data_IF_588093580610
#
_entry.id   IF_588093580610
#
_cell.length_a   1.000
_cell.length_b   1.000
_cell.length_c   1.000
_cell.angle_alpha   90.00
_cell.angle_beta   90.00
_cell.angle_gamma   90.00
#
_symmetry.space_group_name_H-M   'P 1'
#
loop_
_entity.id
_entity.type
_entity.pdbx_description
1 polymer ?
#
# COMPACT_ATOMS: atom_id res chain seq x y z
N UNK A 1 25.62 24.48 -8.55
CA UNK A 1 26.02 24.47 -7.26
C UNK A 1 26.59 22.86 -6.83
N UNK A 2 27.51 23.23 -6.18
CA UNK A 2 28.14 21.60 -5.86
C UNK A 2 27.55 20.85 -5.02
N UNK A 3 27.19 19.24 -5.36
CA UNK A 3 26.24 18.81 -4.42
C UNK A 3 27.38 17.58 -4.05
N UNK A 4 28.82 17.89 -3.82
CA UNK A 4 29.72 16.68 -3.23
C UNK A 4 29.31 16.73 -1.97
N UNK A 5 28.68 16.01 -1.31
CA UNK A 5 28.75 15.15 0.01
C UNK A 5 30.47 15.25 -0.08
N UNK A 6 30.65 16.56 1.00
CA UNK A 6 32.44 16.42 0.99
C UNK A 6 32.32 15.08 2.01
N UNK A 7 33.18 13.87 1.72
CA UNK A 7 33.27 12.59 2.82
C UNK A 7 34.02 13.88 4.02
N UNK A 8 33.33 14.75 4.90
CA UNK A 8 33.56 15.24 6.03
C UNK A 8 34.65 14.33 7.12
N UNK A 9 35.76 13.99 6.73
CA UNK A 9 36.63 13.08 7.72
C UNK A 9 37.13 14.65 8.75
N UNK A 10 36.72 14.36 9.85
CA UNK A 10 37.32 15.32 10.74
C UNK A 10 38.99 14.67 11.33
N UNK A 11 39.90 14.82 10.61
CA UNK A 11 40.81 14.45 11.09
C UNK A 11 41.49 15.43 12.60
N UNK A 12 41.75 14.43 13.28
CA UNK A 12 42.54 15.34 15.00
C UNK A 12 43.41 14.61 15.50
N UNK A 13 44.71 15.49 15.71
CA UNK A 13 45.82 14.68 15.65
C UNK A 13 45.44 14.90 17.57
N UNK A 14 45.61 14.04 18.09
CA UNK A 14 46.01 13.31 19.73
C UNK A 14 47.11 13.38 20.45
N UNK A 15 48.14 13.79 21.05
CA UNK A 15 48.99 13.79 21.93
C UNK A 15 48.64 11.75 22.89
N UNK A 16 49.60 11.25 23.24
CA UNK A 16 49.47 10.61 24.72
C UNK A 16 48.85 10.28 25.55
N UNK A 17 47.63 10.66 25.75
CA UNK A 17 46.91 11.17 26.80
C UNK A 17 45.54 11.83 26.95
N UNK A 18 45.79 12.23 25.67
CA UNK A 18 44.88 13.70 25.32
C UNK A 18 43.44 12.89 25.05
N UNK A 19 42.36 13.40 25.27
CA UNK A 19 40.85 13.57 24.87
C UNK A 19 41.00 14.41 24.16
N UNK A 20 40.13 14.23 23.14
CA UNK A 20 39.92 15.62 21.85
C UNK A 20 38.56 15.24 21.45
N UNK A 21 37.70 16.26 21.34
CA UNK A 21 36.30 16.11 20.83
C UNK A 21 36.34 16.56 19.48
N UNK A 22 35.97 15.95 18.44
CA UNK A 22 35.52 16.19 16.87
C UNK A 22 34.09 16.14 16.75
N UNK A 23 33.86 17.03 16.83
CA UNK A 23 32.07 17.85 15.89
C UNK A 23 32.14 17.86 14.71
N UNK A 24 31.43 16.77 13.94
CA UNK A 24 31.47 16.36 12.81
C UNK A 24 29.95 17.33 12.28
N UNK A 25 29.87 18.52 11.76
CA UNK A 25 28.57 19.02 11.52
C UNK A 25 27.68 18.27 9.97
N UNK A 26 26.97 17.00 10.18
CA UNK A 26 26.60 16.87 8.93
C UNK A 26 26.07 17.50 8.49
N UNK A 27 25.60 18.17 7.06
CA UNK A 27 24.62 19.13 6.77
C UNK A 27 23.01 18.47 6.34
N UNK A 28 22.51 19.76 7.21
CA UNK A 28 21.17 19.14 7.19
C UNK A 28 20.33 18.97 5.99
N UNK A 29 20.31 17.77 5.22
CA UNK A 29 19.67 17.91 3.92
C UNK A 29 18.24 17.89 4.35
N UNK A 30 17.48 18.72 3.52
CA UNK A 30 16.04 19.35 3.61
C UNK A 30 15.43 18.08 3.31
N UNK A 31 14.31 17.63 3.82
CA UNK A 31 13.25 16.44 3.37
C UNK A 31 12.95 16.89 1.93
N UNK A 32 12.61 15.92 0.85
CA UNK A 32 12.17 16.75 -0.44
C UNK A 32 10.96 15.56 -0.45
N UNK A 33 9.55 16.39 -0.48
CA UNK A 33 8.25 15.96 -0.58
C UNK A 33 8.41 15.31 -1.64
N UNK A 34 7.76 14.26 -1.61
CA UNK A 34 7.19 13.58 -3.34
C UNK A 34 5.37 13.25 -3.23
N UNK A 35 4.83 13.79 -4.06
CA UNK A 35 3.41 12.96 -4.05
C UNK A 35 4.06 11.61 -4.64
N UNK A 36 2.62 10.20 -4.49
CA UNK A 36 2.58 9.13 -5.09
C UNK A 36 1.47 8.70 -5.27
N UNK A 37 1.23 8.72 -5.89
CA UNK A 37 -0.34 8.01 -6.87
C UNK A 37 -0.55 6.58 -6.79
N UNK A 38 -1.64 6.31 -6.48
CA UNK A 38 -1.74 4.93 -6.30
C UNK A 38 -3.33 4.20 -6.58
N UNK A 39 -3.29 3.30 -8.22
CA UNK A 39 -4.43 3.50 -8.24
C UNK A 39 -5.20 1.63 -7.59
N UNK A 40 -5.89 2.23 -6.77
CA UNK A 40 -6.51 0.58 -5.94
C UNK A 40 -7.70 -0.12 -6.51
N UNK A 41 -7.66 -0.96 -6.48
CA UNK A 41 -8.96 -1.82 -7.45
C UNK A 41 -9.35 -2.87 -6.04
N UNK A 42 -10.66 -2.62 -5.22
CA UNK A 42 -11.43 -3.66 -4.93
C UNK A 42 -12.32 -4.47 -4.91
N UNK A 43 -12.20 -5.73 -5.11
CA UNK A 43 -13.19 -6.38 -5.34
C UNK A 43 -13.73 -6.50 -4.41
N UNK A 44 -15.01 -7.08 -3.98
CA UNK A 44 -15.71 -7.51 -2.50
C UNK A 44 -16.53 -8.59 -3.22
N UNK A 45 -16.80 -9.30 -2.31
CA UNK A 45 -17.34 -11.04 -2.72
C UNK A 45 -18.23 -11.42 -1.31
N UNK A 46 -19.44 -11.13 -1.68
CA UNK A 46 -20.45 -12.20 -0.49
C UNK A 46 -20.19 -13.07 -0.68
N UNK A 47 -19.97 -14.38 0.57
CA UNK A 47 -20.08 -15.59 0.19
C UNK A 47 -21.25 -16.35 1.20
N UNK A 48 -22.33 -17.09 0.64
CA UNK A 48 -23.22 -17.68 1.61
C UNK A 48 -23.23 -19.13 1.48
N UNK A 49 -22.49 -20.26 2.67
CA UNK A 49 -23.00 -21.32 3.03
C UNK A 49 -24.57 -21.55 2.67
N UNK A 50 -24.76 -22.86 1.37
CA UNK A 50 -25.76 -23.33 1.64
C UNK A 50 -25.59 -24.84 1.89
N UNK A 51 -26.75 -25.48 2.02
CA UNK A 51 -26.66 -26.88 1.95
C UNK A 51 -27.79 -27.53 1.04
N UNK A 52 -26.93 -27.89 -0.29
CA UNK A 52 -27.55 -29.24 -1.50
C UNK A 52 -27.52 -30.39 -0.96
N UNK A 53 -28.36 -31.06 -1.47
CA UNK A 53 -28.63 -32.50 -1.56
C UNK A 53 -27.77 -32.92 -2.57
N UNK A 54 -27.21 -33.85 -2.51
CA UNK A 54 -26.18 -34.41 -3.44
C UNK A 54 -26.66 -36.11 -3.59
N UNK A 55 -26.82 -36.81 -4.78
CA UNK A 55 -27.19 -38.10 -4.75
C UNK A 55 -26.15 -38.83 -5.27
N UNK A 56 -25.39 -39.56 -5.70
CA UNK A 56 -24.74 -40.56 -7.00
C UNK A 56 -25.88 -41.25 -7.91
N UNK A 57 -25.52 -40.86 -9.20
CA UNK A 57 -26.00 -40.88 -10.39
C UNK A 57 -26.35 -42.05 -10.43
N UNK A 58 -25.89 -43.22 -10.06
CA UNK A 58 -26.10 -44.77 -10.24
C UNK A 58 -26.87 -45.75 -8.77
N UNK A 59 -26.85 -44.61 -7.57
CA UNK A 59 -27.36 -45.15 -6.36
C UNK A 59 -28.76 -43.96 -5.97
N UNK A 60 -29.79 -44.13 -6.15
CA UNK A 60 -30.56 -42.98 -6.58
C UNK A 60 -30.99 -43.04 -4.93
N UNK A 61 -30.78 -43.72 -4.26
CA UNK A 61 -31.37 -44.09 -2.82
C UNK A 61 -30.28 -43.66 -2.28
N UNK A 62 -29.10 -43.00 -1.73
CA UNK A 62 -28.02 -42.25 -1.17
C UNK A 62 -28.35 -41.20 -1.55
N UNK A 63 -28.64 -40.35 -0.75
CA UNK A 63 -28.32 -38.43 -1.18
C UNK A 63 -28.03 -38.14 0.43
N UNK A 64 -26.97 -37.89 0.44
CA UNK A 64 -26.53 -36.70 1.40
C UNK A 64 -26.70 -35.15 1.55
N UNK A 65 -26.49 -34.83 2.39
CA UNK A 65 -26.57 -32.84 2.28
C UNK A 65 -25.07 -32.82 2.41
N UNK A 66 -24.97 -31.83 1.65
CA UNK A 66 -23.31 -31.09 1.40
C UNK A 66 -23.39 -29.65 2.11
N UNK A 67 -22.18 -29.32 2.39
CA UNK A 67 -22.07 -27.86 2.69
C UNK A 67 -21.44 -27.04 1.54
N UNK A 68 -21.89 -26.60 0.39
CA UNK A 68 -21.45 -25.81 -0.74
C UNK A 68 -21.52 -24.20 -0.15
N UNK A 69 -20.51 -23.53 -0.86
CA UNK A 69 -20.61 -21.76 -0.48
C UNK A 69 -21.13 -21.50 -2.17
N UNK A 70 -21.74 -20.64 -2.44
CA UNK A 70 -22.25 -19.77 -3.42
C UNK A 70 -22.05 -18.32 -3.16
N UNK A 71 -21.95 -17.77 -4.49
CA UNK A 71 -21.54 -16.13 -4.70
C UNK A 71 -22.78 -16.07 -4.76
N UNK A 72 -23.17 -14.75 -3.46
CA UNK A 72 -24.58 -13.87 -3.43
C UNK A 72 -24.22 -12.61 -4.39
N UNK A 73 -22.91 -11.92 -3.36
CA UNK A 73 -22.39 -10.87 -4.21
C UNK A 73 -21.49 -10.94 -4.95
N UNK A 74 -21.22 -9.90 -5.74
CA UNK A 74 -19.85 -9.55 -6.44
C UNK A 74 -19.84 -7.87 -6.89
N UNK A 75 -19.30 -6.84 -6.30
CA UNK A 75 -19.05 -5.78 -6.82
C UNK A 75 -17.05 -5.09 -6.93
N UNK A 76 -17.09 -4.57 -8.22
CA UNK A 76 -15.74 -3.97 -7.95
C UNK A 76 -15.77 -2.07 -7.85
N UNK A 77 -14.41 -1.76 -7.03
CA UNK A 77 -14.63 -0.55 -6.64
C UNK A 77 -12.96 0.00 -6.90
N UNK A 78 -12.71 1.40 -7.67
CA UNK A 78 -11.57 2.10 -7.86
C UNK A 78 -11.46 3.24 -6.95
N UNK A 79 -10.44 3.40 -6.36
CA UNK A 79 -10.13 4.37 -5.75
C UNK A 79 -8.46 4.90 -6.07
N UNK A 80 -8.72 6.23 -6.28
CA UNK A 80 -7.05 7.03 -5.86
C UNK A 80 -6.44 7.14 -5.05
N UNK A 81 -5.46 6.62 -4.68
CA UNK A 81 -4.98 7.03 -3.42
C UNK A 81 -4.10 8.09 -3.58
N UNK A 82 -3.49 9.43 -3.34
CA UNK A 82 -2.53 10.36 -3.09
C UNK A 82 -1.57 10.47 -1.74
N UNK A 83 -0.38 10.46 -1.62
CA UNK A 83 0.05 10.11 -0.62
C UNK A 83 1.63 11.01 -0.64
N UNK A 84 1.55 12.01 0.33
CA UNK A 84 2.72 12.91 -0.23
C UNK A 84 3.76 12.36 0.97
N UNK A 85 4.67 11.93 0.73
CA UNK A 85 6.25 10.81 0.98
C UNK A 85 7.03 12.00 1.30
N UNK A 86 8.06 12.00 2.49
CA UNK A 86 9.18 12.94 2.80
C UNK A 86 10.06 11.68 2.49
N UNK A 87 11.15 12.32 1.54
CA UNK A 87 12.54 11.86 1.39
C UNK A 87 13.60 12.15 1.90
N UNK A 88 14.01 11.96 3.22
CA UNK A 88 15.54 12.56 3.51
C UNK A 88 16.81 11.83 3.26
N UNK A 89 17.63 12.71 2.93
CA UNK A 89 19.21 11.99 2.54
C UNK A 89 19.21 11.76 0.89
N UNK A 90 18.13 12.46 -0.04
CA UNK A 90 18.22 12.07 -1.33
C UNK A 90 18.64 13.44 -1.76
N UNK A 91 19.43 13.52 -2.86
CA UNK A 91 19.83 14.92 -3.75
C UNK A 91 18.39 15.64 -4.39
N UNK A 92 18.42 16.84 -4.43
CA UNK A 92 17.67 17.11 -4.81
C UNK A 92 17.25 17.50 -6.28
N UNK A 93 18.12 16.38 -7.12
CA UNK A 93 17.81 16.41 -8.34
C UNK A 93 17.12 15.06 -8.48
N UNK A 94 17.04 14.10 -7.79
CA UNK A 94 16.25 12.65 -7.51
C UNK A 94 15.32 12.79 -8.07
N UNK A 95 14.70 11.23 -9.08
CA UNK A 95 14.06 11.18 -9.80
C UNK A 95 13.29 9.64 -9.59
N UNK A 96 11.98 9.46 -8.99
CA UNK A 96 11.61 8.65 -8.43
C UNK A 96 11.44 7.38 -10.08
N UNK A 97 11.84 6.50 -10.21
CA UNK A 97 12.12 5.74 -11.66
C UNK A 97 11.53 4.10 -11.60
N UNK A 98 11.17 3.95 -10.11
CA UNK A 98 10.05 2.69 -9.65
C UNK A 98 9.26 2.77 -8.84
N UNK A 99 8.56 2.40 -8.40
CA UNK A 99 7.58 1.76 -7.21
C UNK A 99 7.28 0.79 -7.17
N UNK A 100 6.97 -0.21 -6.31
CA UNK A 100 6.62 -1.50 -5.92
C UNK A 100 5.66 -1.46 -4.96
N UNK A 101 4.49 -1.91 -4.89
CA UNK A 101 3.52 -1.98 -3.69
C UNK A 101 4.27 -3.34 -3.05
N UNK A 102 4.05 -3.54 -1.70
CA UNK A 102 4.37 -4.90 -0.77
C UNK A 102 3.31 -4.78 0.24
N UNK A 103 3.15 -6.44 0.80
CA UNK A 103 2.25 -6.31 1.72
C UNK A 103 0.96 -5.94 2.02
N UNK A 104 0.27 -5.90 0.70
CA UNK A 104 -0.85 -5.78 0.06
C UNK A 104 -2.31 -7.05 1.61
N UNK A 105 -2.91 -5.83 2.25
CA UNK A 105 -3.46 -6.62 3.15
C UNK A 105 -5.17 -5.78 3.15
N UNK A 106 -6.00 -6.30 3.57
CA UNK A 106 -7.42 -5.77 3.43
C UNK A 106 -8.27 -6.32 4.57
N UNK A 107 -8.78 -5.31 5.15
CA UNK A 107 -9.58 -4.90 6.15
C UNK A 107 -11.43 -4.90 5.61
N UNK A 108 -12.19 -5.41 6.24
CA UNK A 108 -13.48 -5.31 6.02
C UNK A 108 -14.40 -4.76 7.26
N UNK A 109 -14.81 -3.70 6.95
CA UNK A 109 -15.84 -3.63 8.66
C UNK A 109 -17.26 -2.99 7.80
N UNK A 110 -18.13 -3.63 8.34
CA UNK A 110 -19.87 -3.28 8.33
C UNK A 110 -19.91 -1.98 9.19
N UNK A 111 -20.35 -0.96 8.17
CA UNK A 111 -20.92 0.26 8.88
C UNK A 111 -22.52 -0.47 9.19
N UNK A 112 -22.48 0.86 11.14
CA UNK A 112 -23.96 0.34 11.40
C UNK A 112 -24.89 1.41 10.95
N UNK A 113 -25.74 1.18 10.33
CA UNK A 113 -26.86 2.42 9.73
C UNK A 113 -27.32 3.23 11.28
N UNK A 114 -26.33 4.31 11.27
CA UNK A 114 -26.65 5.33 12.09
C UNK A 114 -26.06 6.78 11.53
N UNK A 115 -27.17 7.58 10.84
CA UNK A 115 -26.71 8.55 9.52
C UNK A 115 -26.01 8.42 8.09
N UNK A 116 -26.81 8.22 7.84
CA UNK A 116 -26.31 9.11 6.09
C UNK A 116 -27.69 9.20 5.21
N UNK A 117 -27.83 10.50 4.90
CA UNK A 117 -28.92 10.54 4.05
C UNK A 117 -28.51 10.83 2.75
N UNK A 118 -28.43 9.55 1.43
CA UNK A 118 -27.97 10.08 0.52
C UNK A 118 -26.87 8.27 0.06
N UNK A 119 -27.05 7.85 -0.89
CA UNK A 119 -25.93 6.68 -1.46
C UNK A 119 -25.24 6.01 -0.31
N UNK A 120 -26.08 5.88 0.98
CA UNK A 120 -24.78 5.38 2.04
C UNK A 120 -23.91 3.97 1.83
N UNK A 121 -23.02 3.99 1.27
CA UNK A 121 -22.03 2.43 1.71
C UNK A 121 -22.40 1.94 2.99
N UNK A 122 -22.41 0.64 2.90
CA UNK A 122 -22.73 0.19 4.68
C UNK A 122 -21.67 -0.76 4.93
N UNK A 123 -20.80 -1.03 3.75
CA UNK A 123 -19.31 -2.10 3.76
C UNK A 123 -18.29 -0.45 3.65
N UNK A 124 -16.97 -0.94 4.24
CA UNK A 124 -15.99 -0.04 3.99
C UNK A 124 -14.93 -0.90 3.94
N UNK A 125 -13.96 -1.47 2.97
CA UNK A 125 -12.88 -1.93 2.83
C UNK A 125 -11.78 -1.03 2.92
N UNK A 126 -11.08 -1.24 4.07
CA UNK A 126 -9.70 -0.55 3.77
C UNK A 126 -8.61 -1.16 3.46
N UNK A 127 -7.61 -1.10 2.83
CA UNK A 127 -6.55 -1.74 2.25
C UNK A 127 -5.15 -0.97 2.84
N UNK A 128 -4.86 -1.72 3.34
CA UNK A 128 -3.53 -1.51 4.09
C UNK A 128 -1.60 -2.38 2.71
N UNK A 129 -1.26 -1.30 2.55
CA UNK A 129 0.23 -1.47 1.94
C UNK A 129 1.29 -1.18 2.31
N UNK A 130 2.39 -1.67 2.13
CA UNK A 130 3.54 -0.53 1.57
C UNK A 130 4.41 -0.66 0.85
N UNK A 131 4.94 0.39 0.48
CA UNK A 131 5.82 0.67 -0.83
C UNK A 131 7.31 0.58 -1.00
N UNK A 132 7.80 -0.46 -1.59
CA UNK A 132 9.07 0.37 -1.95
C UNK A 132 9.95 1.00 -3.28
N UNK A 133 10.14 2.39 -3.19
CA UNK A 133 10.49 3.25 -4.04
C UNK A 133 11.85 3.57 -4.77
N UNK A 134 12.21 3.39 -5.96
CA UNK A 134 13.36 3.33 -6.22
C UNK A 134 13.92 5.24 -7.19
N UNK A 135 14.82 5.64 -6.63
CA UNK A 135 15.59 6.95 -6.96
C UNK A 135 16.34 7.29 -7.22
N UNK A 136 16.64 7.69 -8.87
CA UNK A 136 17.40 7.96 -9.39
C UNK A 136 18.16 9.24 -9.29
N UNK A 137 19.39 9.64 -9.07
CA UNK A 137 20.40 10.82 -8.38
C UNK A 137 21.50 10.64 -9.53
N UNK A 138 21.94 12.28 -10.30
CA UNK A 138 23.34 12.46 -10.49
C UNK A 138 24.24 12.89 -9.56
N UNK A 139 25.03 12.17 -8.68
CA UNK A 139 26.30 12.25 -8.14
C UNK A 139 27.41 12.07 -8.74
N UNK A 140 28.28 12.99 -8.44
CA UNK A 140 29.64 13.34 -8.80
C UNK A 140 29.65 12.86 -10.72
N UNK A 141 28.80 13.35 -11.66
CA UNK A 141 28.72 12.88 -12.85
C UNK A 141 28.08 10.98 -13.03
N UNK A 142 28.16 10.60 -11.81
CA UNK A 142 27.48 9.06 -12.02
C UNK A 142 26.48 9.52 -11.33
N UNK A 143 25.35 7.90 -12.34
CA UNK A 143 23.94 7.98 -11.61
C UNK A 143 24.13 7.20 -10.80
N UNK A 144 23.52 7.05 -9.61
CA UNK A 144 23.23 6.42 -8.46
C UNK A 144 21.70 6.08 -8.30
N UNK A 145 21.08 4.55 -7.88
CA UNK A 145 20.12 4.65 -7.80
C UNK A 145 20.27 4.41 -6.18
N UNK A 146 19.04 4.99 -5.36
CA UNK A 146 18.58 4.52 -4.14
C UNK A 146 17.14 4.19 -3.53
N UNK A 147 17.25 3.25 -2.82
CA UNK A 147 15.47 2.23 -2.14
C UNK A 147 15.21 2.95 -1.15
N UNK A 148 13.78 3.04 -0.75
CA UNK A 148 13.06 3.56 0.37
C UNK A 148 11.88 2.53 0.67
N UNK A 149 11.56 2.56 1.57
CA UNK A 149 10.58 2.10 2.21
C UNK A 149 9.11 2.29 2.57
N UNK A 150 8.50 3.21 2.10
CA UNK A 150 7.52 3.37 3.17
C UNK A 150 6.43 2.68 3.53
N UNK A 151 6.01 2.58 4.47
CA UNK A 151 5.12 1.95 5.72
C UNK A 151 3.78 2.15 5.89
N UNK A 152 2.87 0.94 6.09
CA UNK A 152 1.61 1.27 6.75
C UNK A 152 0.75 3.03 5.76
N UNK A 153 0.94 2.62 4.22
CA UNK A 153 -0.33 3.48 3.02
C UNK A 153 -1.52 2.31 3.55
N UNK A 154 -2.71 3.48 3.43
CA UNK A 154 -3.58 3.12 3.35
C UNK A 154 -4.69 3.82 2.08
N UNK A 155 -5.93 2.97 1.97
CA UNK A 155 -7.24 3.58 0.79
C UNK A 155 -7.94 3.11 1.35
N UNK A 156 -9.21 3.96 1.55
CA UNK A 156 -10.40 3.33 1.87
C UNK A 156 -11.39 3.47 0.35
N UNK A 157 -12.33 1.98 0.71
CA UNK A 157 -13.39 1.91 -0.59
C UNK A 157 -14.91 1.30 -0.07
N UNK A 158 -15.92 2.46 -0.39
CA UNK A 158 -16.79 2.01 0.09
C UNK A 158 -17.78 0.88 -0.62
N UNK A 159 -18.46 -0.22 -0.57
CA UNK A 159 -19.58 -0.85 -1.02
C UNK A 159 -20.98 -0.42 -0.63
N UNK A 160 -22.13 -0.93 -1.63
CA UNK A 160 -23.36 -1.12 -1.06
C UNK A 160 -23.81 -2.59 -1.16
N UNK A 161 -24.00 -3.50 -0.08
CA UNK A 161 -24.47 -5.09 -0.25
C UNK A 161 -25.59 -5.08 0.51
N UNK A 162 -26.57 -5.51 0.02
CA UNK A 162 -28.26 -5.53 0.28
C UNK A 162 -28.20 -6.18 1.94
N UNK A 163 -27.55 -7.49 2.39
CA UNK A 163 -27.93 -7.99 3.74
C UNK A 163 -26.28 -8.33 4.01
N UNK A 164 -25.10 -6.98 4.62
CA UNK A 164 -23.95 -6.97 4.84
C UNK A 164 -23.60 -8.28 6.00
N UNK A 165 -24.68 -8.65 6.74
CA UNK A 165 -24.61 -9.57 7.82
C UNK A 165 -24.69 -10.93 7.78
N UNK A 166 -25.35 -10.70 6.27
CA UNK A 166 -25.35 -12.82 5.93
C UNK A 166 -24.20 -13.18 5.36
N UNK A 167 -23.80 -13.87 5.77
CA UNK A 167 -22.30 -14.58 5.18
C UNK A 167 -21.24 -14.38 5.67
N UNK A 168 -20.29 -14.30 4.72
CA UNK A 168 -18.69 -14.03 4.66
C UNK A 168 -18.48 -13.00 3.59
N UNK A 169 -17.60 -11.79 4.25
CA UNK A 169 -17.52 -10.64 3.23
C UNK A 169 -16.05 -10.96 2.67
N UNK A 170 -15.54 -11.24 1.53
CA UNK A 170 -14.32 -11.14 1.01
C UNK A 170 -13.87 -10.24 0.58
N UNK A 171 -12.91 -9.29 0.57
CA UNK A 171 -12.28 -8.35 -0.40
C UNK A 171 -10.87 -8.84 -0.89
N UNK A 172 -10.31 -8.58 -1.88
CA UNK A 172 -9.11 -8.13 -2.40
C UNK A 172 -9.22 -7.41 -3.52
N UNK A 173 -7.36 -7.06 -2.61
CA UNK A 173 -7.31 -5.46 -3.42
C UNK A 173 -6.32 -5.74 -4.46
N UNK A 174 -6.14 -5.12 -5.75
CA UNK A 174 -4.98 -4.74 -6.50
C UNK A 174 -4.54 -3.14 -6.07
N UNK A 175 -2.89 -2.83 -6.30
CA UNK A 175 -2.71 -1.54 -5.85
C UNK A 175 -1.65 -1.70 -6.94
N UNK A 176 -1.77 -0.29 -7.54
CA UNK A 176 -1.07 -0.33 -8.99
C UNK A 176 0.06 1.26 -8.70
N UNK A 177 0.80 1.28 -8.97
CA UNK A 177 1.40 3.20 -8.42
C UNK A 177 1.45 3.44 -9.72
N UNK A 178 1.24 4.51 -10.39
CA UNK A 178 1.48 5.39 -11.09
C UNK A 178 2.49 6.51 -11.03
N UNK A 179 3.60 6.26 -11.81
CA UNK A 179 4.89 6.93 -12.02
C UNK A 179 4.40 8.13 -13.09
N UNK A 180 5.29 9.06 -12.12
CA UNK A 180 5.18 10.38 -13.22
C UNK A 180 5.50 10.22 -14.66
N UNK A 181 4.35 11.02 -15.59
CA UNK A 181 5.02 10.44 -16.80
C UNK A 181 3.84 9.78 -17.87
N UNK A 182 3.02 8.48 -16.63
CA UNK A 182 2.84 7.72 -17.53
C UNK A 182 0.66 8.72 -17.89
N UNK A 183 0.63 8.66 -19.22
CA UNK A 183 -0.97 8.58 -19.50
C UNK A 183 -1.44 7.06 -19.50
N UNK A 184 -2.69 7.25 -18.93
CA UNK A 184 -3.67 5.76 -19.41
C UNK A 184 -3.65 5.36 -21.02
#
# INVERSE_FOLDING_TARGET
>A
MDCRIKEGGVSVDAGPNEIVDATLELPCLRPISAELAFDCSVALRKVVPVQIQACVVDEKEKCANIMATVLDYKAVEHCLCRRRIQAFGICKTAVVIACHPLNIACRTDILRFNRHPHGACNVKVTVHFDAVVLFSALVNGKTQVASRQFNHLCCECGFVVPDPEEGRLIARAKVIPRLPGQRL
#
